data_IF_196288341348
#
_entry.id   IF_196288341348
#
_cell.length_a   1.000
_cell.length_b   1.000
_cell.length_c   1.000
_cell.angle_alpha   90.00
_cell.angle_beta   90.00
_cell.angle_gamma   90.00
#
_symmetry.space_group_name_H-M   'P 1'
#
loop_
_entity.id
_entity.type
_entity.pdbx_description
1 polymer ?
#
# COMPACT_ATOMS: atom_id res chain seq x y z
N UNK A 1 -0.12 -20.32 5.04
CA UNK A 1 -1.04 -19.03 5.49
C UNK A 1 0.26 -18.01 5.90
N UNK A 2 0.56 -17.30 5.03
CA UNK A 2 1.69 -15.77 5.11
C UNK A 2 1.16 -14.60 5.36
N UNK A 3 1.99 -13.46 5.05
CA UNK A 3 1.72 -12.19 5.44
C UNK A 3 0.34 -12.14 4.68
N UNK A 4 -0.26 -12.40 3.84
CA UNK A 4 -1.46 -11.64 3.72
C UNK A 4 -2.88 -12.45 3.66
N UNK A 5 -4.05 -11.98 4.47
CA UNK A 5 -4.91 -13.18 4.21
C UNK A 5 -6.11 -12.02 3.67
N UNK A 6 -6.89 -13.16 2.59
CA UNK A 6 -7.96 -12.51 1.91
C UNK A 6 -9.31 -13.51 2.22
N UNK A 7 -10.47 -12.53 2.69
CA UNK A 7 -11.70 -12.65 3.09
C UNK A 7 -13.27 -12.02 1.87
N UNK A 8 -12.89 -13.13 1.51
CA UNK A 8 -14.09 -13.06 0.33
C UNK A 8 -15.56 -13.96 0.26
N UNK A 9 -15.52 -14.47 0.73
CA UNK A 9 -16.79 -15.86 1.20
C UNK A 9 -18.10 -15.10 1.09
N UNK A 10 -18.01 -14.37 2.03
CA UNK A 10 -19.62 -13.09 1.76
C UNK A 10 -20.11 -12.57 0.84
N UNK A 11 -19.27 -12.28 -0.06
CA UNK A 11 -19.53 -12.39 -1.86
C UNK A 11 -20.89 -13.43 -2.38
N UNK A 12 -22.03 -13.32 -2.28
CA UNK A 12 -23.21 -13.82 -2.57
C UNK A 12 -23.04 -14.59 -3.88
N UNK A 13 -22.58 -13.43 -4.82
CA UNK A 13 -22.11 -13.78 -6.58
C UNK A 13 -20.99 -14.83 -6.83
N UNK A 14 -21.60 -16.03 -7.18
CA UNK A 14 -20.68 -17.30 -7.49
C UNK A 14 -19.08 -16.90 -8.33
N UNK A 15 -20.04 -16.38 -9.49
CA UNK A 15 -19.09 -16.08 -10.02
C UNK A 15 -18.02 -15.06 -10.05
N UNK A 16 -18.19 -13.82 -9.26
CA UNK A 16 -17.41 -13.61 -8.83
C UNK A 16 -16.22 -14.13 -7.63
N UNK A 17 -16.91 -15.13 -6.81
CA UNK A 17 -16.05 -15.99 -6.13
C UNK A 17 -14.90 -16.41 -7.02
N UNK A 18 -16.02 -17.17 -7.78
CA UNK A 18 -14.75 -17.81 -8.46
C UNK A 18 -13.71 -16.98 -9.16
N UNK A 19 -14.00 -15.48 -9.62
CA UNK A 19 -13.04 -14.53 -10.47
C UNK A 19 -11.80 -14.48 -9.25
N UNK A 20 -12.50 -13.81 -7.83
CA UNK A 20 -11.34 -13.96 -7.16
C UNK A 20 -10.64 -15.15 -6.92
N UNK A 21 -10.96 -16.23 -6.90
CA UNK A 21 -10.59 -17.49 -6.14
C UNK A 21 -9.32 -17.65 -6.97
N UNK A 22 -9.59 -17.56 -8.80
CA UNK A 22 -8.80 -17.72 -9.66
C UNK A 22 -7.61 -16.84 -9.45
N UNK A 23 -7.82 -15.21 -9.78
CA UNK A 23 -6.92 -14.91 -9.46
C UNK A 23 -5.77 -14.74 -8.36
N UNK A 24 -6.61 -14.86 -7.28
CA UNK A 24 -5.60 -15.49 -6.04
C UNK A 24 -4.78 -16.30 -6.39
N UNK A 25 -5.10 -17.54 -7.27
CA UNK A 25 -4.02 -18.65 -6.86
C UNK A 25 -3.24 -18.64 -7.97
N UNK A 26 -3.32 -17.76 -9.42
CA UNK A 26 -2.10 -17.37 -10.21
C UNK A 26 -0.63 -16.93 -9.31
N UNK A 27 -0.57 -16.76 -8.45
CA UNK A 27 0.88 -16.37 -7.73
C UNK A 27 0.07 -16.44 -5.78
N UNK A 28 -0.69 -17.04 -5.46
CA UNK A 28 -0.80 -17.44 -3.85
C UNK A 28 -0.46 -16.37 -3.49
N UNK A 29 -0.78 -14.79 -4.05
CA UNK A 29 -0.47 -13.55 -3.74
C UNK A 29 0.60 -13.58 -3.11
N UNK A 30 1.85 -14.19 -3.72
CA UNK A 30 3.00 -13.83 -3.80
C UNK A 30 3.62 -13.42 -4.75
N UNK A 31 3.82 -12.17 -4.96
CA UNK A 31 4.39 -11.58 -6.44
C UNK A 31 5.79 -11.48 -6.48
N UNK A 32 6.35 -11.62 -7.71
CA UNK A 32 7.73 -12.20 -7.93
C UNK A 32 8.19 -10.32 -8.46
N UNK A 33 8.50 -9.73 -7.75
CA UNK A 33 8.77 -8.36 -7.82
C UNK A 33 10.61 -8.43 -8.22
N UNK A 34 10.81 -7.75 -9.33
CA UNK A 34 12.00 -7.41 -9.18
C UNK A 34 13.19 -6.60 -8.42
N UNK A 35 14.20 -6.54 -8.75
CA UNK A 35 15.35 -6.00 -7.70
C UNK A 35 14.84 -4.35 -7.81
N UNK A 36 14.49 -3.86 -8.65
CA UNK A 36 14.44 -2.56 -9.08
C UNK A 36 12.91 -2.39 -8.44
N UNK A 37 11.63 -2.72 -8.40
CA UNK A 37 10.44 -2.18 -7.59
C UNK A 37 10.79 -2.33 -6.43
N UNK A 38 11.35 -3.73 -5.69
CA UNK A 38 12.38 -3.84 -4.09
C UNK A 38 13.00 -2.52 -3.35
N UNK A 39 13.81 -1.96 -4.55
CA UNK A 39 14.61 -0.82 -4.23
C UNK A 39 13.62 0.37 -4.36
N UNK A 40 12.79 0.24 -5.31
CA UNK A 40 11.90 1.30 -4.89
C UNK A 40 10.84 1.75 -3.88
N UNK A 41 9.89 0.33 -3.27
CA UNK A 41 9.85 0.16 -2.52
C UNK A 41 10.25 0.55 -0.89
N UNK A 42 11.82 -0.07 -0.84
CA UNK A 42 12.53 0.43 -0.11
C UNK A 42 13.09 2.15 0.18
N UNK A 43 13.51 2.71 -1.35
CA UNK A 43 13.54 3.99 -1.40
C UNK A 43 12.05 4.63 -0.20
N UNK A 44 10.94 4.46 -0.82
CA UNK A 44 9.49 4.95 -0.72
C UNK A 44 9.04 4.77 1.09
N UNK A 45 9.81 3.27 1.66
CA UNK A 45 9.63 3.15 3.17
C UNK A 45 10.88 4.23 3.79
N UNK A 46 12.10 4.21 2.54
CA UNK A 46 13.20 5.30 3.51
C UNK A 46 12.63 6.85 3.67
N UNK A 47 12.27 7.07 2.58
CA UNK A 47 11.40 8.57 2.62
C UNK A 47 10.04 8.66 3.68
N UNK A 48 9.66 7.77 3.92
CA UNK A 48 8.40 7.78 4.76
C UNK A 48 9.33 8.15 6.33
N UNK A 49 10.07 7.09 6.74
CA UNK A 49 10.94 6.97 7.97
C UNK A 49 11.74 8.16 8.60
N UNK A 50 12.08 8.85 7.23
CA UNK A 50 13.31 9.81 7.38
C UNK A 50 12.26 11.08 7.55
N UNK A 51 11.47 11.19 7.03
CA UNK A 51 10.61 12.17 7.06
C UNK A 51 9.90 12.22 8.66
N UNK A 52 9.62 11.61 8.90
CA UNK A 52 8.70 11.20 10.42
C UNK A 52 10.15 11.86 11.24
N UNK A 53 11.01 10.73 11.23
CA UNK A 53 12.87 11.38 12.44
C UNK A 53 13.06 13.14 11.65
N UNK A 54 12.57 13.22 10.94
CA UNK A 54 12.66 14.93 10.89
C UNK A 54 11.94 15.81 11.63
N UNK A 55 10.51 15.24 11.90
CA UNK A 55 9.63 16.00 12.45
C UNK A 55 9.96 15.70 13.64
N UNK A 56 10.02 14.66 14.51
CA UNK A 56 10.58 14.16 15.82
C UNK A 56 11.49 14.34 16.26
N UNK A 57 12.85 14.78 15.24
CA UNK A 57 13.36 16.12 16.15
C UNK A 57 13.49 17.82 16.01
N UNK A 58 12.78 18.23 14.59
CA UNK A 58 12.52 19.62 14.85
C UNK A 58 11.20 19.95 15.34
N UNK A 59 10.59 19.07 15.30
CA UNK A 59 9.02 19.74 16.17
C UNK A 59 8.79 18.93 17.59
N UNK A 60 9.64 19.28 18.30
CA UNK A 60 9.08 18.44 19.59
C UNK A 60 7.67 18.83 20.50
N UNK A 61 7.30 17.51 20.53
CA UNK A 61 6.20 17.76 21.67
C UNK A 61 5.03 18.25 20.70
N UNK A 62 4.78 18.43 19.29
CA UNK A 62 4.06 18.92 18.45
C UNK A 62 2.80 18.01 17.97
N UNK A 63 1.93 17.64 18.06
CA UNK A 63 0.62 16.42 17.89
C UNK A 63 0.53 16.42 16.38
N UNK A 64 1.73 15.54 15.63
CA UNK A 64 1.34 14.84 14.50
C UNK A 64 0.91 14.25 13.65
N UNK A 65 0.63 13.00 14.70
CA UNK A 65 -0.78 12.17 14.25
C UNK A 65 0.34 11.21 12.75
N UNK A 66 1.34 10.56 13.65
CA UNK A 66 2.28 10.32 12.33
C UNK A 66 1.98 8.95 11.97
N UNK A 67 2.96 8.44 10.87
CA UNK A 67 2.77 7.27 9.72
C UNK A 67 3.74 6.33 10.60
N UNK A 68 4.47 6.07 11.56
CA UNK A 68 4.99 5.24 12.42
C UNK A 68 4.53 4.19 12.46
N UNK A 69 5.10 2.70 12.32
CA UNK A 69 4.71 1.54 12.20
C UNK A 69 3.15 1.00 11.00
N UNK A 70 3.13 2.06 9.85
CA UNK A 70 2.08 1.79 9.03
C UNK A 70 2.63 2.37 7.75
N UNK A 71 4.47 2.67 7.59
CA UNK A 71 4.87 2.83 6.75
C UNK A 71 4.60 2.79 5.31
N UNK A 72 4.32 1.21 5.11
CA UNK A 72 4.04 0.69 4.31
C UNK A 72 2.98 0.99 3.32
N UNK A 73 2.32 1.88 4.20
CA UNK A 73 1.22 2.88 3.03
C UNK A 73 1.73 3.46 2.34
N UNK A 74 2.66 4.34 2.26
CA UNK A 74 3.53 5.07 0.99
C UNK A 74 4.12 4.45 0.03
N UNK A 75 4.76 3.29 -0.04
CA UNK A 75 4.82 2.77 -1.48
C UNK A 75 3.73 1.58 -1.65
N UNK A 76 2.44 1.26 -0.75
CA UNK A 76 1.19 0.97 -1.39
C UNK A 76 0.66 1.97 -2.24
N UNK A 77 0.32 3.35 -1.47
CA UNK A 77 -0.49 4.00 -2.45
C UNK A 77 0.92 4.72 -3.48
N UNK A 78 2.01 4.73 -3.53
CA UNK A 78 2.86 4.55 -5.03
C UNK A 78 2.39 3.68 -5.99
N UNK A 79 2.48 2.60 -5.48
CA UNK A 79 2.15 1.73 -6.57
C UNK A 79 0.22 1.63 -6.82
N UNK A 80 -0.04 1.92 -5.91
CA UNK A 80 -1.65 2.08 -6.26
C UNK A 80 -2.19 3.45 -7.29
N UNK A 81 -1.42 4.27 -7.35
CA UNK A 81 -1.75 5.04 -8.62
C UNK A 81 -0.90 5.42 -9.82
N UNK A 82 0.43 4.79 -9.57
CA UNK A 82 1.49 3.91 -10.62
C UNK A 82 0.46 3.25 -11.30
N UNK A 83 -0.39 2.12 -10.77
CA UNK A 83 -1.05 1.23 -11.28
C UNK A 83 -2.06 1.66 -12.20
N UNK A 84 -3.12 2.42 -11.96
CA UNK A 84 -3.65 3.25 -12.17
C UNK A 84 -3.51 3.94 -13.58
N UNK A 85 -2.48 4.44 -13.30
CA UNK A 85 -1.65 6.03 -14.28
C UNK A 85 -1.82 4.62 -15.80
N UNK A 86 -0.85 3.65 -15.43
CA UNK A 86 -0.67 2.41 -16.51
C UNK A 86 -1.45 1.83 -17.11
N UNK A 87 -2.85 2.16 -16.35
CA UNK A 87 -4.29 1.68 -17.37
C UNK A 87 -4.73 2.87 -17.73
N UNK A 88 -4.81 3.77 -17.63
CA UNK A 88 -4.81 5.20 -18.37
C UNK A 88 -5.62 5.98 -17.65
N UNK A 89 -6.10 5.44 -16.41
CA UNK A 89 -6.44 6.96 -15.21
C UNK A 89 -5.49 8.08 -14.97
N UNK A 90 -6.19 8.98 -15.25
CA UNK A 90 -6.06 10.43 -15.12
C UNK A 90 -6.54 11.10 -13.88
N UNK A 91 -7.00 10.61 -13.11
CA UNK A 91 -7.53 11.63 -12.27
C UNK A 91 -7.78 10.71 -10.60
N UNK A 92 -7.29 10.53 -9.36
CA UNK A 92 -7.39 10.28 -8.70
C UNK A 92 -8.12 11.17 -7.24
N UNK A 93 -8.71 10.75 -6.72
CA UNK A 93 -9.07 11.36 -5.56
C UNK A 93 -9.11 10.80 -4.08
N UNK A 94 -8.24 10.98 -3.41
CA UNK A 94 -7.72 11.21 -1.94
C UNK A 94 -8.30 11.15 -0.90
N UNK A 95 -9.62 10.36 -0.45
CA UNK A 95 -10.10 11.01 0.80
C UNK A 95 -9.51 10.01 1.96
N UNK A 96 -8.91 10.90 2.81
CA UNK A 96 -7.96 10.04 4.63
C UNK A 96 -8.23 11.04 5.75
N UNK A 97 -7.96 10.23 6.70
CA UNK A 97 -8.03 10.93 8.17
C UNK A 97 -6.72 11.24 8.23
N UNK A 98 -6.12 11.79 9.57
CA UNK A 98 -5.35 12.34 9.76
C UNK A 98 -3.78 11.24 10.25
N UNK A 99 -3.65 10.12 10.33
CA UNK A 99 -2.44 9.34 10.05
C UNK A 99 -2.00 9.17 8.91
N UNK A 100 -0.63 9.64 9.27
CA UNK A 100 0.19 9.94 8.22
C UNK A 100 -0.33 10.87 7.07
N UNK A 101 -0.87 11.51 7.61
CA UNK A 101 -1.08 12.85 6.11
C UNK A 101 -0.34 13.77 6.02
#
# INVERSE_FOLDING_TARGET
CQSTGVEYNYIRDPERRTWIKNWIHKDDNQPKLSIEEKKQILHKLNQAVSFESFLNTKFVGQKRFSIEGAEALIPGLDEAVNHGARHGVKEFVLGMAHRGR
#
